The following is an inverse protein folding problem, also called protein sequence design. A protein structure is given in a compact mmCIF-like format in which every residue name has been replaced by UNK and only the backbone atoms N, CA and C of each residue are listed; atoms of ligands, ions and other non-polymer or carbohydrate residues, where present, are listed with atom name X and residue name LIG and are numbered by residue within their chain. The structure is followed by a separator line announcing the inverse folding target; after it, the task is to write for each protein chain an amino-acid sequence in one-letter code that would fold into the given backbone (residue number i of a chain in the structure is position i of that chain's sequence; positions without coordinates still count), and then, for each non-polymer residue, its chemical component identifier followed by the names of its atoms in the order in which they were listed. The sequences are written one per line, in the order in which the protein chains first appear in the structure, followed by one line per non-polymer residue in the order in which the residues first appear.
data_IF_500331767136
#
_entry.id   IF_500331767136
#
_cell.length_a   1.000
_cell.length_b   1.000
_cell.length_c   1.000
_cell.angle_alpha   90.00
_cell.angle_beta   90.00
_cell.angle_gamma   90.00
#
_symmetry.space_group_name_H-M   'P 1'
#
loop_
_entity.id
_entity.type
_entity.pdbx_description
1 polymer ?
#
# COMPACT_ATOMS: atom_id res chain seq x y z
N UNK A 1 55.85 -26.82 -30.27
CA UNK A 1 55.57 -26.64 -28.34
C UNK A 1 55.11 -25.02 -28.85
N UNK A 2 53.59 -25.51 -29.53
CA UNK A 2 52.88 -23.88 -30.10
C UNK A 2 51.19 -24.29 -29.36
N UNK A 3 50.66 -25.14 -29.33
CA UNK A 3 49.48 -25.73 -28.99
C UNK A 3 48.57 -25.76 -27.51
N UNK A 4 49.48 -24.85 -26.44
CA UNK A 4 48.85 -25.72 -25.07
C UNK A 4 48.32 -24.24 -24.95
N UNK A 5 48.40 -22.52 -25.34
CA UNK A 5 47.64 -21.30 -24.83
C UNK A 5 47.13 -21.00 -25.25
N UNK A 6 45.81 -21.70 -26.09
CA UNK A 6 44.61 -20.94 -26.56
C UNK A 6 43.18 -21.58 -25.94
N UNK A 7 43.72 -22.48 -24.85
CA UNK A 7 42.39 -23.18 -24.43
C UNK A 7 41.83 -22.60 -22.94
N UNK A 8 42.86 -21.29 -22.20
CA UNK A 8 42.61 -20.65 -21.28
C UNK A 8 41.61 -19.62 -20.87
N UNK A 9 41.38 -18.82 -22.36
CA UNK A 9 40.98 -17.70 -22.94
C UNK A 9 38.90 -17.58 -22.56
N UNK A 10 38.23 -19.10 -22.91
CA UNK A 10 36.99 -19.39 -23.55
C UNK A 10 36.33 -19.74 -21.73
N UNK A 11 36.80 -19.41 -20.51
CA UNK A 11 36.04 -19.97 -19.72
C UNK A 11 35.84 -18.41 -18.44
N UNK A 12 36.10 -17.18 -18.67
CA UNK A 12 35.69 -15.82 -18.04
C UNK A 12 34.56 -15.28 -18.42
N UNK A 13 33.86 -15.73 -19.50
CA UNK A 13 32.85 -14.84 -20.33
C UNK A 13 31.25 -15.14 -19.43
N UNK A 14 31.21 -16.35 -19.10
CA UNK A 14 29.87 -16.62 -18.62
C UNK A 14 28.84 -16.91 -17.33
N UNK A 15 29.73 -15.55 -16.83
CA UNK A 15 29.57 -15.33 -15.09
C UNK A 15 28.70 -13.93 -14.70
N UNK A 16 28.19 -13.64 -15.78
CA UNK A 16 27.03 -12.15 -15.53
C UNK A 16 25.74 -12.18 -16.01
N UNK A 17 25.15 -12.88 -15.90
CA UNK A 17 23.99 -13.09 -16.23
C UNK A 17 22.86 -13.70 -15.02
N UNK A 18 23.48 -13.55 -13.63
CA UNK A 18 22.58 -13.69 -12.89
C UNK A 18 21.50 -12.62 -13.21
N UNK A 19 19.78 -13.16 -12.91
CA UNK A 19 19.13 -12.07 -13.22
C UNK A 19 19.02 -11.85 -11.86
N UNK A 20 19.37 -10.88 -10.70
CA UNK A 20 18.84 -9.90 -9.72
C UNK A 20 17.69 -10.36 -9.44
N UNK A 21 17.69 -11.31 -7.95
CA UNK A 21 16.66 -11.37 -7.58
C UNK A 21 15.84 -10.06 -7.33
N UNK A 22 14.78 -10.03 -8.15
CA UNK A 22 14.33 -8.20 -8.19
C UNK A 22 13.35 -8.47 -6.43
N UNK A 23 13.82 -7.73 -5.77
CA UNK A 23 13.05 -7.54 -4.50
C UNK A 23 11.77 -7.38 -4.64
N UNK A 24 10.93 -8.29 -3.71
CA UNK A 24 9.54 -8.56 -3.80
C UNK A 24 9.02 -7.21 -3.35
N UNK A 25 8.17 -5.98 -4.29
CA UNK A 25 7.54 -4.89 -3.93
C UNK A 25 6.53 -5.11 -4.37
N UNK A 26 5.43 -4.37 -4.09
CA UNK A 26 3.95 -4.49 -4.07
C UNK A 26 4.15 -3.46 -5.02
N UNK A 27 2.98 -4.18 -6.27
CA UNK A 27 2.73 -2.99 -7.63
C UNK A 27 1.91 -1.96 -7.22
N UNK A 28 1.05 -1.55 -6.45
CA UNK A 28 0.85 -0.90 -6.19
C UNK A 28 0.42 -0.49 -4.38
N UNK A 29 0.47 0.68 -3.82
CA UNK A 29 -0.03 0.72 -2.62
C UNK A 29 -1.59 1.47 -2.50
N UNK A 30 -2.53 1.58 -2.01
CA UNK A 30 -3.76 2.25 -1.70
C UNK A 30 -3.83 2.95 -0.20
N UNK A 31 -3.51 4.24 -0.17
CA UNK A 31 -3.84 4.38 1.47
C UNK A 31 -5.19 5.19 1.10
N UNK A 32 -6.01 5.03 2.32
CA UNK A 32 -7.08 5.92 2.55
C UNK A 32 -7.85 5.99 4.10
N UNK A 33 -8.83 7.70 4.39
CA UNK A 33 -8.71 7.70 5.51
C UNK A 33 -9.76 6.75 5.83
N UNK A 34 -10.41 6.44 7.23
CA UNK A 34 -11.69 5.89 7.58
C UNK A 34 -12.51 7.30 6.91
N UNK A 35 -13.47 6.04 6.62
CA UNK A 35 -15.32 6.98 6.93
C UNK A 35 -15.90 7.93 7.20
N UNK A 36 -16.55 8.48 7.39
CA UNK A 36 -16.98 9.53 7.93
C UNK A 36 -17.67 8.65 9.22
N UNK A 37 -17.63 9.22 10.49
CA UNK A 37 -17.95 8.17 11.97
C UNK A 37 -18.92 9.11 12.27
N UNK A 38 -19.36 8.55 13.61
CA UNK A 38 -20.42 9.09 14.52
C UNK A 38 -19.41 10.17 15.31
N UNK A 39 -19.91 10.45 16.68
CA UNK A 39 -19.45 11.02 18.12
C UNK A 39 -19.50 10.03 18.82
N UNK A 40 -18.24 10.53 19.44
CA UNK A 40 -17.83 9.45 20.89
C UNK A 40 -16.26 8.81 20.82
N UNK A 41 -15.75 7.94 21.74
CA UNK A 41 -14.44 7.97 21.47
C UNK A 41 -13.56 6.64 20.88
N UNK A 42 -14.44 5.84 20.77
CA UNK A 42 -13.84 5.32 19.39
C UNK A 42 -15.18 4.80 18.40
N UNK A 43 -15.43 5.68 17.85
CA UNK A 43 -17.08 5.84 17.31
C UNK A 43 -17.01 4.83 16.08
N UNK A 44 -18.20 4.38 15.87
CA UNK A 44 -18.42 3.63 14.20
C UNK A 44 -18.59 4.32 13.42
N UNK A 45 -18.57 4.19 12.23
CA UNK A 45 -18.49 5.04 11.18
C UNK A 45 -20.07 5.23 10.81
N UNK A 46 -20.56 6.33 10.48
CA UNK A 46 -21.95 7.01 10.04
C UNK A 46 -22.42 6.32 8.89
N UNK A 47 -23.62 6.51 8.82
CA UNK A 47 -24.37 5.76 7.19
C UNK A 47 -23.65 6.25 5.90
N UNK A 48 -23.08 7.89 6.35
CA UNK A 48 -21.97 7.84 4.89
C UNK A 48 -21.02 7.55 5.27
N UNK A 49 -20.19 7.05 6.14
CA UNK A 49 -19.03 6.34 6.19
C UNK A 49 -18.94 4.84 5.85
N UNK A 50 -19.99 4.67 5.88
CA UNK A 50 -20.68 2.72 5.32
C UNK A 50 -20.88 2.87 4.03
N UNK A 51 -21.28 4.01 3.33
CA UNK A 51 -21.20 3.98 1.99
C UNK A 51 -19.96 4.10 1.17
N UNK A 52 -19.31 5.29 1.67
CA UNK A 52 -17.89 5.48 1.45
C UNK A 52 -16.78 4.02 1.53
N UNK A 53 -17.08 3.51 2.39
CA UNK A 53 -16.57 2.16 2.61
C UNK A 53 -16.75 1.31 1.40
N UNK A 54 -17.98 0.93 0.96
CA UNK A 54 -18.06 0.37 0.40
C UNK A 54 -18.07 1.07 -1.18
N UNK A 55 -17.45 2.33 -1.50
CA UNK A 55 -17.63 2.56 -2.71
C UNK A 55 -15.65 2.43 -2.76
N UNK A 56 -15.20 2.17 -1.96
CA UNK A 56 -13.83 1.93 -1.90
C UNK A 56 -13.51 0.75 -2.21
N UNK A 57 -14.44 -0.50 -1.42
CA UNK A 57 -14.23 -1.76 -1.66
C UNK A 57 -15.06 -1.60 -3.50
N UNK A 58 -15.97 -1.03 -4.08
CA UNK A 58 -16.26 -1.42 -5.18
C UNK A 58 -14.80 -0.66 -6.21
N UNK A 59 -14.03 0.19 -5.79
CA UNK A 59 -13.31 0.99 -6.35
C UNK A 59 -12.07 -0.16 -6.50
N UNK A 60 -11.50 -0.80 -5.39
CA UNK A 60 -10.38 -1.30 -5.65
C UNK A 60 -10.58 -2.98 -5.12
N UNK A 61 -11.51 -3.79 -5.77
CA UNK A 61 -11.65 -5.41 -5.66
C UNK A 61 -11.16 -6.11 -6.48
N UNK A 62 -11.43 -5.12 -7.54
CA UNK A 62 -10.59 -5.70 -8.63
C UNK A 62 -9.41 -4.92 -8.90
N UNK A 63 -8.08 -4.52 -8.47
CA UNK A 63 -7.17 -3.72 -8.26
C UNK A 63 -6.02 -5.21 -8.12
N UNK A 64 -6.20 -6.26 -7.78
CA UNK A 64 -4.98 -7.46 -7.25
C UNK A 64 -4.57 -6.88 -5.61
N UNK A 65 -5.73 -6.91 -5.10
CA UNK A 65 -5.16 -6.62 -3.97
C UNK A 65 -5.17 -7.57 -3.12
N UNK A 66 -3.58 -8.02 -2.35
CA UNK A 66 -3.24 -8.78 -1.96
C UNK A 66 -2.94 -9.27 -0.37
N UNK A 67 -3.02 -7.76 0.25
CA UNK A 67 -3.77 -7.47 1.87
C UNK A 67 -4.10 -6.15 1.82
N UNK A 68 -4.65 -5.76 3.13
CA UNK A 68 -4.77 -5.03 3.82
C UNK A 68 -4.91 -4.81 4.77
N UNK A 69 -4.53 -3.78 5.34
CA UNK A 69 -3.93 -3.47 6.61
C UNK A 69 -5.15 -2.08 7.25
N UNK A 70 -4.94 -2.12 8.52
CA UNK A 70 -5.83 -1.11 9.15
C UNK A 70 -5.07 -1.18 10.57
N UNK A 71 -5.34 0.60 11.16
CA UNK A 71 -5.06 0.47 13.15
C UNK A 71 -6.88 -0.61 13.60
N UNK A 72 -6.04 -0.18 14.76
CA UNK A 72 -7.22 -1.28 15.74
C UNK A 72 -8.56 -0.36 15.76
N UNK A 73 -9.00 0.84 15.94
CA UNK A 73 -10.47 1.76 16.09
C UNK A 73 -11.44 0.98 14.96
N UNK A 74 -12.60 0.96 15.52
CA UNK A 74 -13.83 0.81 14.90
C UNK A 74 -14.15 1.30 13.67
N UNK A 75 -13.90 2.51 13.27
CA UNK A 75 -13.88 3.37 12.33
C UNK A 75 -13.53 2.99 11.13
N UNK A 76 -12.19 2.40 10.90
CA UNK A 76 -10.75 2.11 10.38
C UNK A 76 -10.98 0.50 10.14
N UNK A 77 -11.58 -0.30 10.92
CA UNK A 77 -11.67 -1.64 10.93
C UNK A 77 -13.24 -1.58 9.53
N UNK A 78 -14.29 -0.82 10.06
CA UNK A 78 -15.08 -1.31 9.20
C UNK A 78 -15.24 -0.13 8.30
N UNK A 79 -14.17 0.35 8.05
CA UNK A 79 -14.15 0.95 6.33
C UNK A 79 -13.02 0.03 5.34
N UNK A 80 -12.69 -0.69 6.43
CA UNK A 80 -11.69 -2.05 5.73
C UNK A 80 -12.60 -3.13 5.12
N UNK A 81 -13.34 -3.78 6.26
CA UNK A 81 -14.45 -4.52 6.14
C UNK A 81 -15.28 -4.78 4.90
N UNK A 82 -15.32 -4.21 3.68
CA UNK A 82 -16.63 -4.36 2.23
C UNK A 82 -15.23 -4.82 1.89
N UNK A 83 -14.50 -4.07 1.60
CA UNK A 83 -13.23 -4.34 0.65
C UNK A 83 -12.93 -6.08 0.66
N UNK A 84 -12.12 -6.36 2.33
CA UNK A 84 -11.73 -7.56 3.13
C UNK A 84 -13.09 -8.98 2.45
N UNK A 85 -14.19 -8.59 2.84
CA UNK A 85 -15.51 -9.72 2.64
C UNK A 85 -15.30 -10.07 1.07
N UNK A 86 -15.42 -8.39 -0.11
CA UNK A 86 -15.20 -8.97 -1.52
C UNK A 86 -13.69 -9.48 -1.72
N UNK A 87 -12.73 -9.43 -1.05
CA UNK A 87 -11.56 -9.94 -1.89
C UNK A 87 -11.25 -11.56 -1.15
N UNK A 88 -12.10 -11.53 0.06
CA UNK A 88 -11.81 -12.83 0.83
C UNK A 88 -10.77 -13.05 1.86
N UNK A 89 -9.71 -11.81 1.92
CA UNK A 89 -8.78 -11.51 2.79
C UNK A 89 -9.02 -11.38 3.72
N UNK A 90 -8.03 -11.61 4.63
CA UNK A 90 -8.13 -10.89 6.18
C UNK A 90 -7.43 -9.52 7.06
N UNK A 91 -8.24 -8.69 7.06
CA UNK A 91 -7.59 -7.37 7.84
C UNK A 91 -6.51 -7.45 8.63
N UNK A 92 -5.09 -7.58 8.52
CA UNK A 92 -4.07 -7.17 9.65
C UNK A 92 -4.04 -5.49 9.70
N UNK A 93 -3.26 -5.80 11.42
CA UNK A 93 -3.78 -4.68 12.36
C UNK A 93 -2.47 -4.12 12.01
N UNK A 94 -1.61 -2.94 11.77
CA UNK A 94 -0.87 -2.46 12.26
C UNK A 94 -1.41 -1.18 13.52
N UNK A 95 0.02 -0.34 14.19
CA UNK A 95 0.31 0.47 14.81
C UNK A 95 0.39 1.82 14.59
N UNK A 96 -0.51 2.64 14.26
CA UNK A 96 -0.21 3.72 13.85
C UNK A 96 1.16 4.60 14.90
N UNK A 97 1.16 4.09 15.71
CA UNK A 97 2.69 5.16 16.40
C UNK A 97 4.02 4.48 16.07
N UNK A 98 4.14 3.34 15.27
CA UNK A 98 4.90 2.62 14.68
C UNK A 98 5.30 2.60 12.58
N UNK A 99 4.76 3.48 12.20
CA UNK A 99 4.65 3.65 10.58
C UNK A 99 5.67 3.00 10.23
N UNK A 100 7.00 3.27 10.16
CA UNK A 100 8.28 2.30 9.86
C UNK A 100 7.53 0.86 10.10
N UNK A 101 7.78 0.30 10.74
CA UNK A 101 7.11 -1.36 11.05
C UNK A 101 6.19 -1.51 9.99
N UNK A 102 5.22 -1.01 9.51
CA UNK A 102 4.25 -0.92 8.49
C UNK A 102 4.59 -1.04 7.11
N UNK A 103 6.02 -0.12 6.67
CA UNK A 103 6.16 -0.04 5.71
C UNK A 103 6.85 -0.85 5.34
N UNK A 104 8.43 -1.80 6.25
CA UNK A 104 9.15 -2.40 6.31
C UNK A 104 8.44 -3.65 5.80
N UNK A 105 6.92 -3.84 6.03
CA UNK A 105 6.36 -5.42 6.19
C UNK A 105 5.47 -5.25 4.61
N UNK A 106 4.91 -4.10 4.35
CA UNK A 106 4.73 -3.51 2.95
C UNK A 106 5.36 -4.15 2.25
N UNK A 107 6.36 -3.38 2.36
CA UNK A 107 7.69 -3.62 1.10
C UNK A 107 8.02 -5.17 0.98
N UNK A 108 7.66 -5.92 1.78
CA UNK A 108 8.16 -7.53 1.44
C UNK A 108 7.14 -8.03 0.93
N UNK A 109 5.84 -7.28 0.56
CA UNK A 109 4.53 -8.16 0.00
C UNK A 109 4.68 -7.70 -1.71
N UNK A 110 3.77 -8.72 -2.58
CA UNK A 110 3.89 -8.81 -4.06
C UNK A 110 2.47 -8.43 -4.39
N UNK A 111 1.96 -7.61 -5.65
CA UNK A 111 0.75 -7.38 -5.79
C UNK A 111 -0.02 -6.07 -4.71
N UNK A 112 -1.13 -5.76 -4.99
CA UNK A 112 -1.72 -4.58 -4.22
C UNK A 112 -1.71 -4.30 -2.71
N UNK A 113 -1.48 -3.46 -2.23
CA UNK A 113 -2.30 -3.15 -0.66
C UNK A 113 -2.99 -2.05 -0.53
N UNK A 114 -3.84 -2.80 0.53
CA UNK A 114 -4.56 -1.30 1.44
C UNK A 114 -4.02 -1.22 2.66
N UNK A 115 -3.72 0.11 2.42
CA UNK A 115 -3.82 0.51 3.99
C UNK A 115 -5.26 2.02 4.41
N UNK A 116 -6.00 1.54 5.76
CA UNK A 116 -6.62 2.34 5.89
C UNK A 116 -6.27 2.88 7.29
N UNK A 117 -6.51 4.03 7.04
CA UNK A 117 -5.50 5.09 8.23
C UNK A 117 -6.22 6.23 8.53
N UNK A 118 -5.69 7.08 9.21
CA UNK A 118 -6.41 8.64 9.87
C UNK A 118 -5.59 9.94 8.86
N UNK A 119 -6.38 11.01 9.20
CA UNK A 119 -6.14 11.71 8.85
C UNK A 119 -4.50 12.67 9.07
N UNK A 120 -4.31 12.33 9.95
CA UNK A 120 -3.00 12.54 11.16
C UNK A 120 -2.03 11.63 10.52
N UNK A 121 -1.94 10.34 9.85
CA UNK A 121 -0.92 9.85 10.13
C UNK A 121 -0.72 9.10 8.43
N UNK A 122 -1.95 9.36 7.37
CA UNK A 122 -1.65 8.88 5.96
C UNK A 122 -0.76 9.56 5.46
N UNK A 123 -0.23 11.06 5.85
CA UNK A 123 0.49 12.02 5.35
C UNK A 123 2.29 11.53 5.72
N UNK A 124 2.01 11.28 6.58
CA UNK A 124 3.51 10.61 7.06
C UNK A 124 3.46 9.00 6.27
N UNK A 125 2.63 7.93 6.59
CA UNK A 125 2.41 7.16 5.42
C UNK A 125 3.33 7.06 4.68
N UNK A 126 2.53 8.19 3.52
CA UNK A 126 2.80 8.43 2.30
C UNK A 126 3.80 8.89 1.85
N UNK A 127 4.65 9.85 2.33
CA UNK A 127 6.03 9.81 2.38
C UNK A 127 7.08 8.65 2.60
N UNK A 128 7.09 8.17 4.10
CA UNK A 128 7.69 7.14 3.94
C UNK A 128 7.71 5.91 3.04
N UNK A 129 6.47 5.40 2.58
CA UNK A 129 6.73 5.03 1.20
C UNK A 129 7.60 5.34 -0.21
N UNK A 130 7.49 6.95 -0.39
CA UNK A 130 7.98 7.59 -1.05
C UNK A 130 7.42 8.55 -2.21
N UNK A 131 6.10 8.84 -1.72
CA UNK A 131 5.23 8.96 -2.13
C UNK A 131 4.97 10.99 -1.90
N UNK A 132 4.32 11.92 -2.57
CA UNK A 132 3.84 12.59 -2.29
C UNK A 132 2.50 12.93 -1.54
N UNK A 133 2.22 13.05 -0.50
CA UNK A 133 0.93 13.55 0.38
C UNK A 133 0.03 14.55 -0.07
N UNK A 134 0.71 15.61 -0.70
CA UNK A 134 -0.21 16.94 -0.91
C UNK A 134 -0.26 17.97 0.02
N UNK A 135 -1.17 18.58 0.13
CA UNK A 135 -1.75 19.22 1.32
C UNK A 135 -2.05 18.32 2.66
N UNK A 136 -2.29 18.82 3.83
CA UNK A 136 -2.99 18.24 4.76
C UNK A 136 -4.07 17.68 4.28
N UNK A 137 -4.66 17.04 5.39
CA UNK A 137 -6.35 16.26 5.27
C UNK A 137 -6.91 16.88 6.29
N UNK A 138 -8.44 17.55 5.94
CA UNK A 138 -8.87 18.66 6.86
C UNK A 138 -9.87 17.89 7.05
N UNK A 139 -10.60 17.72 8.37
CA UNK A 139 -11.08 16.89 8.94
C UNK A 139 -12.78 16.49 8.67
N UNK A 140 -12.79 17.40 7.67
CA UNK A 140 -14.13 17.10 7.05
C UNK A 140 -13.98 16.57 5.42
N UNK A 141 -12.48 16.37 5.60
CA UNK A 141 -12.14 15.63 4.30
C UNK A 141 -11.75 13.98 3.81
N UNK A 142 -13.01 12.98 3.56
CA UNK A 142 -12.87 11.99 3.71
C UNK A 142 -12.81 11.16 2.10
N UNK A 143 -12.83 12.06 1.02
CA UNK A 143 -12.95 11.34 -0.49
C UNK A 143 -11.44 11.09 -0.75
N UNK A 144 -10.43 11.12 -0.37
CA UNK A 144 -8.81 11.07 -0.92
C UNK A 144 -9.12 9.39 -0.85
N UNK A 145 -8.14 9.17 -1.66
CA UNK A 145 -7.58 7.83 -1.97
C UNK A 145 -6.56 8.14 -2.69
N UNK A 146 -5.46 7.50 -2.65
CA UNK A 146 -4.10 7.98 -2.46
C UNK A 146 -3.68 6.55 -3.07
N UNK A 147 -2.94 6.25 -4.54
CA UNK A 147 -2.35 4.91 -5.05
C UNK A 147 -0.65 5.63 -5.24
N UNK A 148 -0.34 4.94 -4.64
CA UNK A 148 1.44 4.78 -5.13
C UNK A 148 1.48 3.61 -5.95
N UNK A 149 2.43 4.03 -6.82
CA UNK A 149 2.89 3.08 -7.80
C UNK A 149 4.80 3.27 -7.91
N UNK A 150 5.22 2.35 -7.29
CA UNK A 150 6.42 1.73 -7.48
C UNK A 150 7.12 1.73 -8.72
N UNK A 151 8.31 2.54 -9.35
CA UNK A 151 9.01 2.13 -10.09
C UNK A 151 10.19 1.42 -9.79
N UNK A 152 10.62 0.51 -10.95
CA UNK A 152 11.89 -0.20 -10.82
C UNK A 152 13.15 1.16 -10.60
N UNK A 153 13.32 1.92 -10.91
CA UNK A 153 14.01 3.04 -10.36
C UNK A 153 14.59 3.48 -9.23
N UNK A 154 13.40 2.84 -8.24
CA UNK A 154 13.18 3.53 -6.88
C UNK A 154 12.31 4.53 -6.92
N UNK A 155 11.83 5.52 -7.79
CA UNK A 155 10.50 6.40 -7.76
C UNK A 155 9.42 6.03 -7.12
N UNK A 156 8.79 6.78 -6.55
CA UNK A 156 7.06 6.44 -6.16
C UNK A 156 6.04 7.51 -7.16
N UNK A 157 5.32 6.91 -7.85
CA UNK A 157 4.30 7.97 -8.68
C UNK A 157 3.41 7.95 -7.28
N UNK A 158 2.83 9.37 -7.00
CA UNK A 158 1.50 9.59 -6.50
C UNK A 158 0.50 9.68 -7.12
N UNK A 159 -0.28 9.45 -7.25
CA UNK A 159 -2.14 9.26 -8.08
C UNK A 159 -3.13 9.82 -7.01
N UNK A 160 -3.63 10.91 -6.93
CA UNK A 160 -4.80 11.28 -5.53
C UNK A 160 -5.92 10.69 -6.84
N UNK A 161 -7.02 10.00 -6.67
CA UNK A 161 -8.22 9.60 -6.69
C UNK A 161 -9.32 10.22 -5.65
N UNK A 162 -10.56 10.23 -5.87
CA UNK A 162 -11.71 10.46 -5.22
C UNK A 162 -12.42 9.32 -5.11
N UNK A 163 -12.88 9.42 -3.92
CA UNK A 163 -13.92 8.77 -3.42
C UNK A 163 -15.29 9.50 -3.25
N UNK A 164 -16.60 8.75 -4.17
CA UNK A 164 -17.91 9.84 -4.00
C UNK A 164 -18.19 9.80 -2.79
#
# INVERSE_FOLDING_TARGET
MTTFRRLLCAALAALSLLPGLAAAEPSAIYLVRHGEKLAGQDPDLSPRGLARAQHVAAILHRAGITAIFSTKTARTLQTAAPLAQQTGLTVQLYDALAPLALVEQVRKLTGAVVVVGHSNTLPELIKLFGGAPGSDIADDEFDRLYQLLPAPNGQVKTILLGTP
#
